data_IF_308136558178
#
_entry.id   IF_308136558178
#
_cell.length_a   1.000
_cell.length_b   1.000
_cell.length_c   1.000
_cell.angle_alpha   90.00
_cell.angle_beta   90.00
_cell.angle_gamma   90.00
#
_symmetry.space_group_name_H-M   'P 1'
#
loop_
_entity.id
_entity.type
_entity.pdbx_description
1 polymer ?
#
# COMPACT_ATOMS: atom_id res chain seq x y z
N UNK A 1 -0.11 -17.14 -3.09
CA UNK A 1 1.02 -16.60 -1.98
C UNK A 1 1.23 -16.46 -0.13
N UNK A 2 1.53 -17.50 0.26
CA UNK A 2 1.58 -17.55 1.40
C UNK A 2 2.02 -16.62 2.25
N UNK A 3 2.94 -15.66 2.35
CA UNK A 3 3.16 -14.70 3.04
C UNK A 3 2.19 -13.64 3.26
N UNK A 4 2.11 -13.23 2.01
CA UNK A 4 1.10 -12.72 2.03
C UNK A 4 -0.58 -12.57 2.85
N UNK A 5 -1.23 -13.82 2.32
CA UNK A 5 -2.01 -14.31 2.83
C UNK A 5 -2.23 -14.62 4.34
N UNK A 6 -1.00 -14.98 5.17
CA UNK A 6 -0.61 -14.82 6.11
C UNK A 6 -0.81 -13.62 7.12
N UNK A 7 0.15 -12.86 6.24
CA UNK A 7 -0.15 -11.42 6.83
C UNK A 7 -1.44 -10.73 7.25
N UNK A 8 -2.09 -11.27 5.87
CA UNK A 8 -3.89 -10.65 6.10
C UNK A 8 -4.78 -11.52 7.07
N UNK A 9 -4.56 -12.75 7.01
CA UNK A 9 -4.79 -13.02 8.09
C UNK A 9 -4.33 -12.35 9.77
N UNK A 10 -3.29 -11.93 10.10
CA UNK A 10 -3.13 -11.00 10.89
C UNK A 10 -3.51 -9.68 10.91
N UNK A 11 -4.06 -9.37 10.09
CA UNK A 11 -4.31 -7.87 10.22
C UNK A 11 -6.15 -7.68 10.34
N UNK A 12 -6.42 -9.13 9.58
CA UNK A 12 -7.73 -9.11 10.19
C UNK A 12 -8.09 -9.55 11.52
N UNK A 13 -7.23 -10.53 11.77
CA UNK A 13 -7.32 -11.12 13.90
C UNK A 13 -7.56 -9.69 14.59
N UNK A 14 -6.50 -8.74 14.47
CA UNK A 14 -5.99 -7.39 14.26
C UNK A 14 -7.01 -6.67 15.05
N UNK A 15 -7.54 -6.65 13.36
CA UNK A 15 -9.12 -5.64 13.38
C UNK A 15 -10.33 -6.45 14.14
N UNK A 16 -10.75 -7.70 14.50
CA UNK A 16 -11.70 -8.64 15.53
C UNK A 16 -11.31 -8.47 17.06
N UNK A 17 -9.73 -8.57 17.30
CA UNK A 17 -9.57 -8.53 18.53
C UNK A 17 -8.90 -7.34 19.39
N UNK A 18 -8.20 -6.64 18.56
CA UNK A 18 -7.39 -5.64 19.29
C UNK A 18 -8.06 -4.64 19.51
N UNK A 19 -8.17 -4.37 20.74
CA UNK A 19 -9.27 -3.17 21.28
C UNK A 19 -8.74 -1.19 20.64
N UNK A 20 -7.37 -1.45 20.21
CA UNK A 20 -7.45 -0.59 19.87
C UNK A 20 -7.77 -0.69 17.75
N UNK A 21 -7.31 -1.65 17.12
CA UNK A 21 -7.25 -1.87 15.73
C UNK A 21 -8.96 -2.08 15.67
N UNK A 22 -9.52 -2.45 16.74
CA UNK A 22 -10.99 -3.04 15.85
C UNK A 22 -11.72 -1.42 16.18
N UNK A 23 -11.39 -0.62 16.49
CA UNK A 23 -12.50 0.57 16.79
C UNK A 23 -12.10 1.64 15.84
N UNK A 24 -10.68 1.47 14.77
CA UNK A 24 -10.38 2.27 14.00
C UNK A 24 -11.30 2.76 12.54
N UNK A 25 -11.29 3.75 12.56
CA UNK A 25 -12.17 4.44 11.28
C UNK A 25 -10.75 4.87 10.12
N UNK A 26 -11.58 5.19 8.92
CA UNK A 26 -10.43 5.42 7.84
C UNK A 26 -10.14 6.55 7.98
N UNK A 27 -11.22 7.63 8.78
CA UNK A 27 -10.81 9.19 9.34
C UNK A 27 -10.03 9.07 10.81
N UNK A 28 -10.16 8.32 11.39
CA UNK A 28 -9.37 8.29 12.80
C UNK A 28 -7.72 7.56 12.41
N UNK A 29 -7.72 6.88 11.51
CA UNK A 29 -5.88 6.27 10.77
C UNK A 29 -5.44 7.39 10.10
N UNK A 30 -5.68 8.77 9.51
CA UNK A 30 -5.53 9.55 8.74
C UNK A 30 -4.16 10.19 9.32
N UNK A 31 -3.80 10.71 10.92
CA UNK A 31 -2.59 10.95 10.92
C UNK A 31 -1.83 9.96 11.56
N UNK A 32 -2.16 8.56 11.35
CA UNK A 32 -1.16 7.91 11.53
C UNK A 32 -0.50 7.19 10.25
N UNK A 33 -1.26 7.37 8.93
CA UNK A 33 -0.74 7.10 7.69
C UNK A 33 -0.07 8.48 7.64
N UNK A 34 0.33 9.66 7.94
CA UNK A 34 0.75 10.42 7.75
C UNK A 34 2.12 10.73 8.46
N UNK A 35 2.10 10.15 10.00
CA UNK A 35 3.58 9.66 10.77
C UNK A 35 3.95 8.48 10.27
N UNK A 36 3.10 7.40 9.59
CA UNK A 36 4.30 6.39 9.00
C UNK A 36 4.69 6.71 7.93
N UNK A 37 4.07 7.76 6.80
CA UNK A 37 4.45 7.90 5.55
C UNK A 37 5.79 8.83 5.80
N UNK A 38 5.93 9.35 6.73
CA UNK A 38 6.80 10.24 7.23
C UNK A 38 8.30 9.54 7.77
N UNK A 39 7.88 8.33 8.61
CA UNK A 39 9.31 7.47 8.99
C UNK A 39 9.95 6.84 7.77
N UNK A 40 9.04 6.36 6.56
CA UNK A 40 9.52 5.77 5.66
C UNK A 40 10.73 6.77 4.98
N UNK A 41 10.58 8.19 5.04
CA UNK A 41 11.22 9.42 4.30
C UNK A 41 12.78 9.02 5.61
N UNK A 42 12.50 9.00 6.61
CA UNK A 42 13.27 9.15 7.94
C UNK A 42 14.40 7.86 7.12
N UNK A 43 13.58 6.58 7.12
CA UNK A 43 14.17 5.33 6.88
C UNK A 43 15.17 5.49 5.51
N UNK A 44 14.56 6.28 4.59
CA UNK A 44 15.70 6.32 3.68
C UNK A 44 16.32 7.16 3.58
N UNK A 45 16.67 8.20 4.58
CA UNK A 45 17.83 9.11 4.90
C UNK A 45 18.96 7.98 6.18
N UNK A 46 18.47 7.30 6.87
CA UNK A 46 19.14 6.32 7.37
C UNK A 46 20.14 5.30 6.71
N UNK A 47 18.96 5.13 5.47
CA UNK A 47 19.83 3.82 4.48
C UNK A 47 20.82 5.05 3.61
N UNK A 48 20.94 6.28 3.15
CA UNK A 48 21.78 6.76 2.27
C UNK A 48 22.84 7.34 3.36
N UNK A 49 22.86 7.46 4.87
CA UNK A 49 23.59 8.29 5.51
C UNK A 49 24.45 7.36 6.14
N UNK A 50 23.86 6.13 6.88
CA UNK A 50 24.93 5.03 7.02
C UNK A 50 24.45 3.23 7.13
N UNK A 51 23.63 3.46 5.90
CA UNK A 51 23.79 1.79 4.98
C UNK A 51 22.70 0.91 6.19
N UNK A 52 21.96 1.84 6.43
CA UNK A 52 21.15 0.82 7.59
C UNK A 52 19.70 0.70 6.59
N UNK A 53 19.46 -0.50 6.27
CA UNK A 53 18.37 -1.02 5.61
C UNK A 53 17.34 -1.45 6.57
N UNK A 54 17.67 -1.87 7.72
CA UNK A 54 16.68 -2.60 8.60
C UNK A 54 15.54 -1.42 8.94
N UNK A 55 15.66 -0.31 9.20
CA UNK A 55 14.82 0.54 9.30
C UNK A 55 14.05 0.81 8.56
N UNK A 56 14.43 0.75 7.11
CA UNK A 56 13.56 1.04 6.07
C UNK A 56 12.65 0.10 5.91
N UNK A 57 13.18 -0.92 6.03
CA UNK A 57 12.60 -2.32 6.29
C UNK A 57 11.38 -2.29 7.12
N UNK A 58 12.12 -1.82 7.59
CA UNK A 58 10.18 -2.02 9.26
C UNK A 58 9.53 -0.88 8.79
N UNK A 59 9.59 0.26 8.43
CA UNK A 59 8.70 1.22 8.40
C UNK A 59 8.06 1.03 6.46
N UNK A 60 8.34 0.74 5.83
CA UNK A 60 7.50 -0.07 4.88
C UNK A 60 6.91 -1.25 5.19
N UNK A 61 7.13 -1.88 6.15
CA UNK A 61 6.00 -3.00 6.76
C UNK A 61 4.52 -1.81 7.29
N UNK A 62 5.39 -0.91 8.62
CA UNK A 62 4.52 -0.05 8.58
C UNK A 62 3.32 0.69 8.01
N UNK A 63 3.92 0.99 6.78
CA UNK A 63 2.64 1.83 5.74
C UNK A 63 1.81 0.28 5.09
N UNK A 64 2.93 -0.29 4.91
CA UNK A 64 2.08 -1.66 4.40
C UNK A 64 0.94 -2.42 5.16
N UNK A 65 0.93 -1.83 6.38
CA UNK A 65 0.27 -2.54 7.39
C UNK A 65 -1.04 -1.50 7.33
N UNK A 66 -1.08 -0.20 7.34
CA UNK A 66 -1.75 0.73 7.07
C UNK A 66 -2.66 0.28 5.66
N UNK A 67 -2.28 0.16 4.57
CA UNK A 67 -2.75 -0.44 3.79
C UNK A 67 -3.72 -1.64 3.62
N UNK A 68 -3.39 -2.47 4.62
CA UNK A 68 -4.14 -3.43 4.56
C UNK A 68 -5.37 -3.42 5.67
N UNK A 69 -5.27 -2.72 6.66
CA UNK A 69 -6.15 -2.12 7.68
C UNK A 69 -7.24 -1.12 7.24
N UNK A 70 -7.03 -0.68 5.97
CA UNK A 70 -7.89 0.19 5.52
C UNK A 70 -8.59 -0.88 4.83
N UNK A 71 -8.05 -1.27 3.79
CA UNK A 71 -8.30 -2.38 3.22
C UNK A 71 -9.66 -3.40 3.74
N UNK A 72 -9.70 -3.72 5.07
CA UNK A 72 -10.33 -4.58 5.76
C UNK A 72 -11.70 -3.90 5.97
N UNK A 73 -11.12 -2.59 6.26
CA UNK A 73 -12.04 -1.73 7.05
C UNK A 73 -12.98 -1.54 5.70
N UNK A 74 -12.74 -0.96 4.86
CA UNK A 74 -13.58 -0.79 3.56
C UNK A 74 -14.53 -1.90 3.10
N UNK A 75 -13.92 -3.48 3.45
CA UNK A 75 -14.38 -4.53 2.87
C UNK A 75 -15.56 -4.80 3.74
N UNK A 76 -15.07 -4.28 5.38
CA UNK A 76 -16.56 -4.36 5.70
C UNK A 76 -17.68 -3.22 5.82
N UNK A 77 -17.05 -2.32 5.07
CA UNK A 77 -18.30 -1.26 4.82
C UNK A 77 -18.82 -1.30 3.42
N UNK A 78 -18.29 -3.25 2.67
CA UNK A 78 -19.02 -3.13 1.10
C UNK A 78 -18.20 -2.51 -0.01
N UNK A 79 -17.37 -1.96 0.43
CA UNK A 79 -16.82 -0.75 -0.74
C UNK A 79 -15.57 -1.28 -1.44
N UNK A 80 -14.98 -2.00 -0.84
CA UNK A 80 -13.51 -2.73 -1.85
C UNK A 80 -12.76 -4.06 -1.55
N UNK A 81 -12.22 -4.73 -1.47
CA UNK A 81 -10.86 -5.78 -0.88
C UNK A 81 -9.71 -5.15 -1.46
N UNK A 82 -8.59 -5.97 -0.38
CA UNK A 82 -7.44 -5.40 -0.76
C UNK A 82 -6.90 -6.66 -2.19
N UNK A 83 -7.49 -7.38 -2.63
CA UNK A 83 -7.40 -7.68 -4.13
C UNK A 83 -7.91 -6.82 -5.10
N UNK A 84 -8.79 -5.54 -4.73
CA UNK A 84 -8.96 -4.93 -5.50
C UNK A 84 -8.16 -3.71 -5.36
N UNK A 85 -7.68 -3.50 -4.61
CA UNK A 85 -6.53 -2.45 -4.14
C UNK A 85 -5.29 -2.87 -5.26
N UNK A 86 -5.10 -4.41 -5.30
CA UNK A 86 -4.01 -4.84 -6.25
C UNK A 86 -3.77 -4.80 -7.34
N UNK A 87 -5.44 -5.51 -7.69
CA UNK A 87 -5.54 -4.95 -9.29
C UNK A 87 -5.13 -4.52 -9.73
N UNK A 88 -6.08 -3.53 -8.98
CA UNK A 88 -6.51 -1.33 -9.62
C UNK A 88 -4.77 -1.41 -9.92
N UNK A 89 -4.15 -0.88 -8.70
CA UNK A 89 -2.48 -0.55 -9.18
C UNK A 89 -1.53 -1.56 -10.26
N UNK A 90 -1.72 -2.55 -10.18
CA UNK A 90 -1.09 -3.27 -11.69
C UNK A 90 -2.21 -2.92 -12.50
N UNK A 91 -2.97 -3.02 -12.92
CA UNK A 91 -3.42 -2.77 -14.37
C UNK A 91 -2.85 -1.09 -14.05
N UNK A 92 -3.17 -0.19 -13.22
CA UNK A 92 -2.71 1.06 -13.82
C UNK A 92 -1.28 1.23 -14.20
N UNK A 93 -0.65 0.48 -13.37
CA UNK A 93 0.67 0.40 -13.74
C UNK A 93 1.31 -0.42 -15.33
N UNK A 94 0.78 -0.85 -16.00
CA UNK A 94 0.62 -1.75 -16.93
C UNK A 94 0.27 -0.51 -17.75
N UNK A 95 -1.17 -0.15 -17.62
CA UNK A 95 -1.58 1.11 -18.63
C UNK A 95 -1.18 2.43 -18.79
N UNK A 96 -0.06 2.60 -17.70
CA UNK A 96 1.06 3.49 -17.92
C UNK A 96 2.34 3.43 -18.56
N UNK A 97 2.65 2.20 -18.46
CA UNK A 97 3.69 1.88 -18.93
C UNK A 97 4.03 0.94 -20.20
N UNK A 98 3.00 1.47 -21.46
CA UNK A 98 2.66 0.64 -22.50
C UNK A 98 3.81 -0.12 -23.24
N UNK A 99 5.10 0.46 -23.39
CA UNK A 99 6.35 0.24 -24.00
C UNK A 99 6.74 -1.49 -23.15
N UNK A 100 6.45 -1.47 -21.91
CA UNK A 100 7.04 -2.61 -21.66
C UNK A 100 5.63 -3.97 -21.68
N UNK A 101 4.72 -3.75 -21.09
CA UNK A 101 3.69 -4.26 -21.30
C UNK A 101 2.73 -4.51 -22.08
N UNK A 102 2.41 -3.81 -23.11
CA UNK A 102 1.83 -3.50 -24.39
C UNK A 102 2.82 -2.67 -25.26
N UNK A 103 3.70 -2.92 -26.56
CA UNK A 103 4.28 -2.33 -26.85
C UNK A 103 3.82 -1.79 -28.05
N UNK A 104 2.07 -2.25 -28.51
CA UNK A 104 2.07 -2.31 -29.84
C UNK A 104 0.84 -1.13 -29.54
N UNK A 105 0.58 -0.85 -28.23
CA UNK A 105 -0.57 -0.07 -27.67
C UNK A 105 0.47 1.70 -26.97
N UNK A 106 2.20 1.84 -27.04
CA UNK A 106 2.50 2.54 -26.94
C UNK A 106 2.07 4.08 -27.15
N UNK A 107 2.14 4.14 -28.17
CA UNK A 107 1.95 5.42 -29.01
C UNK A 107 0.37 6.31 -27.88
N UNK A 108 -0.77 5.20 -28.10
CA UNK A 108 -2.03 5.66 -28.00
C UNK A 108 -2.15 5.79 -26.32
N UNK A 109 -1.32 5.36 -25.59
CA UNK A 109 -1.50 5.69 -23.82
C UNK A 109 -0.40 6.65 -23.00
N UNK A 110 0.74 6.37 -24.08
CA UNK A 110 1.64 7.54 -23.71
C UNK A 110 1.46 8.74 -23.04
N UNK A 111 0.96 9.67 -23.25
CA UNK A 111 0.11 10.67 -23.16
C UNK A 111 -0.66 10.63 -22.05
N UNK A 112 -1.25 9.68 -22.05
CA UNK A 112 -2.05 9.18 -20.34
C UNK A 112 -1.15 9.21 -19.65
N UNK A 113 -0.05 8.19 -19.77
CA UNK A 113 0.85 7.66 -18.94
C UNK A 113 1.52 9.06 -17.82
N UNK A 114 2.13 9.91 -18.85
CA UNK A 114 2.71 11.29 -18.35
C UNK A 114 1.68 11.97 -17.54
N UNK A 115 0.84 12.08 -17.79
CA UNK A 115 -0.42 13.01 -16.92
C UNK A 115 -0.35 12.13 -15.50
N UNK A 116 -0.27 11.16 -15.55
CA UNK A 116 -0.97 10.59 -14.05
C UNK A 116 0.53 9.92 -13.06
N UNK A 117 1.42 10.03 -13.74
CA UNK A 117 2.87 9.94 -12.43
C UNK A 117 3.04 10.53 -11.63
#
# INVERSE_FOLDING_TARGET
>A
MQEFDRFMEVVRELRKKCPWDSVQTHESLKPYLMEEAGEVLEGIDHLNAEGDSQNLCEELGDVLFQVALHSVIAEEEGLFTIKDVISGVESKMKFRHPKIFSPDDAEAVSLLSLIHI
#
